data_IF_570239469575
#
_entry.id   IF_570239469575
#
_cell.length_a   1.000
_cell.length_b   1.000
_cell.length_c   1.000
_cell.angle_alpha   90.00
_cell.angle_beta   90.00
_cell.angle_gamma   90.00
#
_symmetry.space_group_name_H-M   'P 1'
#
loop_
_entity.id
_entity.type
_entity.pdbx_description
1 polymer ?
#
# COMPACT_ATOMS: atom_id res chain seq x y z
N UNK A 1 21.94 43.27 20.86
CA UNK A 1 20.46 43.01 20.59
C UNK A 1 20.51 41.93 19.43
N UNK A 2 20.35 40.98 20.22
CA UNK A 2 19.93 39.67 19.28
C UNK A 2 18.93 38.96 19.37
N UNK A 3 18.27 38.56 18.20
CA UNK A 3 16.96 37.64 18.57
C UNK A 3 16.93 37.26 16.77
N UNK A 4 17.74 36.48 16.83
CA UNK A 4 17.46 35.46 15.62
C UNK A 4 16.27 34.79 15.65
N UNK A 5 15.51 35.08 14.52
CA UNK A 5 14.50 34.41 14.62
C UNK A 5 14.92 32.73 13.76
N UNK A 6 15.22 31.65 14.27
CA UNK A 6 15.07 30.45 13.96
C UNK A 6 13.57 30.22 12.94
N UNK A 7 14.58 29.70 12.07
CA UNK A 7 13.39 29.31 10.57
C UNK A 7 12.81 27.52 10.96
N UNK A 8 11.70 27.17 11.89
CA UNK A 8 11.20 26.57 12.46
C UNK A 8 9.88 26.26 11.33
N UNK A 9 10.07 24.77 10.35
CA UNK A 9 9.41 23.85 10.17
C UNK A 9 9.10 23.33 9.27
N UNK A 10 10.02 23.31 8.37
CA UNK A 10 9.87 22.37 6.96
C UNK A 10 9.63 20.54 7.36
N UNK A 11 9.23 20.88 8.64
CA UNK A 11 9.54 18.90 9.54
C UNK A 11 7.99 17.94 8.78
N UNK A 12 6.99 18.37 8.25
CA UNK A 12 5.75 17.39 8.18
C UNK A 12 5.57 16.92 7.17
N UNK A 13 6.41 17.37 5.59
CA UNK A 13 5.59 16.85 4.63
C UNK A 13 6.35 15.18 4.19
N UNK A 14 6.50 14.60 5.36
CA UNK A 14 6.82 13.41 4.61
C UNK A 14 6.12 12.62 5.23
N UNK A 15 5.71 12.85 6.71
CA UNK A 15 4.47 11.87 7.45
C UNK A 15 2.59 12.31 6.74
N UNK A 16 2.63 13.30 6.06
CA UNK A 16 1.44 13.30 5.33
C UNK A 16 1.33 12.95 3.73
N UNK A 17 2.58 12.48 3.18
CA UNK A 17 2.56 11.98 1.60
C UNK A 17 2.27 10.63 1.65
N UNK A 18 2.67 9.68 3.13
CA UNK A 18 2.57 8.40 3.35
C UNK A 18 0.99 7.94 3.68
N UNK A 19 0.28 8.80 4.66
CA UNK A 19 -0.88 8.59 4.80
C UNK A 19 -1.98 8.91 3.85
N UNK A 20 -1.26 10.13 2.57
CA UNK A 20 -2.41 9.83 1.99
C UNK A 20 -2.24 8.94 0.43
N UNK A 21 -1.25 8.18 0.49
CA UNK A 21 -0.85 7.21 -0.38
C UNK A 21 -1.65 5.97 0.58
N UNK A 22 -1.55 5.56 1.88
CA UNK A 22 -2.10 4.37 2.24
C UNK A 22 -4.20 4.54 1.76
N UNK A 23 -4.59 5.60 2.12
CA UNK A 23 -5.62 6.62 1.77
C UNK A 23 -6.36 6.01 0.72
N UNK A 24 -5.24 6.70 -0.33
CA UNK A 24 -5.57 6.04 -1.53
C UNK A 24 -5.62 4.44 -2.02
N UNK A 25 -4.83 4.12 -1.62
CA UNK A 25 -4.88 2.76 -1.66
C UNK A 25 -6.00 1.90 -1.22
N UNK A 26 -6.78 2.42 -0.65
CA UNK A 26 -8.19 2.13 0.52
C UNK A 26 -9.04 2.21 -0.17
N UNK A 27 -9.17 3.73 -0.53
CA UNK A 27 -10.55 4.33 -1.47
C UNK A 27 -10.25 3.78 -2.99
N UNK A 28 -9.23 4.28 -3.92
CA UNK A 28 -9.25 4.56 -4.60
C UNK A 28 -8.60 2.89 -5.67
N UNK A 29 -7.51 2.63 -5.82
CA UNK A 29 -6.34 2.06 -6.70
C UNK A 29 -5.28 2.02 -6.00
N UNK A 30 -4.36 0.62 -6.42
CA UNK A 30 -3.16 0.12 -6.33
C UNK A 30 -2.42 1.65 -6.24
N UNK A 31 -1.54 1.74 -5.84
CA UNK A 31 -0.39 2.98 -5.61
C UNK A 31 0.47 2.25 -6.32
N UNK A 32 1.44 2.80 -7.12
CA UNK A 32 2.59 2.10 -7.05
C UNK A 32 4.04 2.96 -6.64
N UNK A 33 4.95 2.74 -6.24
CA UNK A 33 5.70 3.29 -5.85
C UNK A 33 6.89 3.29 -6.38
N UNK A 34 8.25 4.43 -6.71
CA UNK A 34 8.97 4.14 -7.71
C UNK A 34 10.31 4.65 -6.78
N UNK A 35 11.37 3.94 -6.88
CA UNK A 35 12.72 4.71 -6.12
C UNK A 35 13.63 4.49 -7.38
N UNK A 36 14.25 5.88 -7.59
CA UNK A 36 15.38 5.81 -8.76
C UNK A 36 14.77 5.87 -9.85
N UNK A 37 13.13 6.31 -10.16
CA UNK A 37 12.33 6.03 -11.47
C UNK A 37 12.16 4.89 -12.21
N UNK A 38 12.64 3.75 -11.11
CA UNK A 38 12.08 2.44 -11.66
C UNK A 38 10.82 1.83 -10.50
N UNK A 39 10.01 1.05 -11.18
CA UNK A 39 8.95 0.57 -9.89
C UNK A 39 9.27 -0.18 -8.91
N UNK A 40 9.54 0.20 -7.64
CA UNK A 40 9.95 -0.66 -6.52
C UNK A 40 8.82 -1.53 -5.76
N UNK A 41 7.71 -0.98 -5.33
CA UNK A 41 6.50 -1.73 -4.51
C UNK A 41 5.46 -1.02 -5.40
N UNK A 42 4.09 -1.87 -5.31
CA UNK A 42 3.22 -1.49 -5.17
C UNK A 42 1.78 -1.64 -4.00
N UNK A 43 1.32 -0.64 -3.88
CA UNK A 43 0.30 -0.63 -2.50
C UNK A 43 -0.72 -0.76 -2.62
N UNK A 44 -1.69 -2.12 -1.81
CA UNK A 44 -2.80 -2.41 -2.41
C UNK A 44 -3.56 -2.32 -1.01
N UNK A 45 -4.78 -2.04 -0.87
CA UNK A 45 -5.55 -2.51 0.45
C UNK A 45 -5.45 -3.91 0.35
N UNK A 46 -5.82 -4.08 1.77
CA UNK A 46 -5.60 -5.18 2.74
C UNK A 46 -6.08 -6.82 2.24
N UNK A 47 -7.69 -6.43 1.78
CA UNK A 47 -8.58 -6.82 1.14
C UNK A 47 -8.42 -6.94 -0.10
N UNK A 48 -7.68 -5.94 -1.32
CA UNK A 48 -7.37 -6.64 -2.60
C UNK A 48 -6.11 -7.64 -2.30
N UNK A 49 -5.68 -7.43 -1.31
CA UNK A 49 -4.25 -8.14 -1.68
C UNK A 49 -4.57 -9.68 -1.33
N UNK A 50 -5.88 -9.92 -0.24
CA UNK A 50 -6.30 -11.13 -0.26
C UNK A 50 -7.53 -11.80 -0.75
N UNK A 51 -7.83 -11.01 -2.14
CA UNK A 51 -8.79 -11.69 -2.97
C UNK A 51 -7.42 -12.32 -4.17
N UNK A 52 -6.31 -11.26 -4.73
CA UNK A 52 -5.73 -11.90 -5.62
C UNK A 52 -4.39 -12.68 -4.78
N UNK A 53 -4.20 -13.49 -3.58
CA UNK A 53 -3.33 -13.86 -2.81
C UNK A 53 -4.25 -15.50 -2.05
N UNK A 54 -5.78 -15.31 -2.05
CA UNK A 54 -5.89 -16.41 -1.95
C UNK A 54 -5.91 -17.56 -2.93
N UNK A 55 -5.69 -18.96 -2.26
CA UNK A 55 -5.50 -19.76 -2.76
C UNK A 55 -6.65 -20.24 -3.60
N UNK A 56 -6.80 -20.26 -5.08
CA UNK A 56 -7.61 -20.81 -6.08
C UNK A 56 -8.13 -21.72 -5.06
N UNK A 57 -9.30 -21.96 -4.78
CA UNK A 57 -9.45 -23.06 -3.37
C UNK A 57 -10.27 -24.15 -4.81
N UNK A 58 -8.97 -25.64 -4.80
CA UNK A 58 -8.86 -26.11 -6.11
C UNK A 58 -10.19 -27.25 -5.30
N UNK A 59 -11.32 -27.00 -5.57
CA UNK A 59 -12.70 -27.61 -5.67
C UNK A 59 -12.19 -28.91 -6.56
N UNK A 60 -11.07 -29.79 -5.67
CA UNK A 60 -11.06 -31.38 -5.61
C UNK A 60 -12.33 -32.08 -5.71
N UNK A 61 -12.96 -32.61 -6.72
CA UNK A 61 -14.11 -32.76 -7.35
C UNK A 61 -15.21 -33.39 -6.39
N UNK A 62 -16.39 -32.86 -6.60
CA UNK A 62 -17.50 -33.70 -5.51
C UNK A 62 -17.90 -35.14 -6.62
N UNK A 63 -16.58 -35.80 -6.60
CA UNK A 63 -16.85 -37.06 -7.66
C UNK A 63 -15.32 -38.11 -7.45
N UNK A 64 -15.06 -38.16 -5.96
CA UNK A 64 -14.64 -39.33 -5.68
C UNK A 64 -15.28 -40.64 -4.90
N UNK A 65 -16.19 -41.65 -5.41
CA UNK A 65 -17.08 -42.22 -4.86
C UNK A 65 -15.98 -43.64 -4.57
N UNK A 66 -15.06 -43.73 -4.55
CA UNK A 66 -14.59 -44.90 -3.86
C UNK A 66 -12.61 -44.28 -3.57
N UNK A 67 -12.96 -43.72 -2.30
CA UNK A 67 -12.13 -43.88 -1.10
C UNK A 67 -12.12 -44.66 0.26
#
# INVERSE_FOLDING_TARGET
>A
MAVDHEPRRAIAKSKNKFSNLVERAQQEEPQIVTTHGKWAVVVLSVDDYKKITKPKENRVSLLDPWK
#
